data_IF_376971183045
#
_entry.id   IF_376971183045
#
_cell.length_a   1.000
_cell.length_b   1.000
_cell.length_c   1.000
_cell.angle_alpha   90.00
_cell.angle_beta   90.00
_cell.angle_gamma   90.00
#
_symmetry.space_group_name_H-M   'P 1'
#
loop_
_entity.id
_entity.type
_entity.pdbx_description
1 polymer ?
#
# COMPACT_ATOMS: atom_id res chain seq x y z
N UNK A 1 29.85 2.71 -10.22
CA UNK A 1 29.94 2.87 -10.40
C UNK A 1 29.98 2.39 -10.57
N UNK A 2 30.14 2.00 -10.14
CA UNK A 2 29.54 1.56 -10.39
C UNK A 2 29.63 1.03 -10.21
N UNK A 3 29.74 0.94 -10.83
CA UNK A 3 29.85 0.41 -9.80
C UNK A 3 29.46 0.91 -9.11
N UNK A 4 29.72 1.56 -8.76
CA UNK A 4 30.54 1.58 -7.92
C UNK A 4 30.57 1.63 -7.68
N UNK A 5 30.24 0.93 -8.57
CA UNK A 5 31.41 0.19 -7.69
C UNK A 5 31.55 -0.89 -7.55
N UNK A 6 31.75 -0.64 -7.45
CA UNK A 6 32.64 -1.53 -7.64
C UNK A 6 32.91 -1.99 -7.49
N UNK A 7 32.43 -2.02 -7.98
CA UNK A 7 33.39 -3.33 -8.30
C UNK A 7 32.63 -4.21 -8.09
N UNK A 8 33.07 -5.78 -8.03
CA UNK A 8 33.00 -6.87 -7.28
C UNK A 8 32.05 -6.61 -5.71
N UNK A 9 32.38 -5.56 -5.16
CA UNK A 9 31.52 -5.83 -3.74
C UNK A 9 29.93 -5.36 -3.42
N UNK A 10 29.67 -5.22 -4.89
CA UNK A 10 28.33 -4.59 -4.69
C UNK A 10 27.40 -6.28 -4.89
N UNK A 11 26.38 -6.06 -3.80
CA UNK A 11 25.44 -6.88 -3.53
C UNK A 11 24.28 -6.78 -4.62
N UNK A 12 24.05 -5.94 -5.18
CA UNK A 12 23.39 -5.85 -6.39
C UNK A 12 23.90 -5.92 -7.61
N UNK A 13 23.31 -6.28 -8.92
CA UNK A 13 23.91 -6.45 -10.20
C UNK A 13 23.01 -4.66 -10.37
N UNK A 14 23.93 -4.42 -11.43
CA UNK A 14 22.76 -3.04 -11.99
C UNK A 14 21.98 -2.86 -12.76
N UNK A 15 21.22 -4.42 -13.19
CA UNK A 15 19.95 -4.61 -13.80
C UNK A 15 18.73 -4.31 -12.56
N UNK A 16 19.46 -5.43 -11.42
CA UNK A 16 18.84 -5.40 -10.19
C UNK A 16 18.57 -4.18 -9.15
N UNK A 17 19.77 -3.21 -9.17
CA UNK A 17 19.32 -1.79 -8.80
C UNK A 17 18.17 -0.94 -9.78
N UNK A 18 18.53 -1.15 -10.80
CA UNK A 18 17.57 -0.57 -11.80
C UNK A 18 15.97 -0.54 -11.62
N UNK A 19 15.79 -2.34 -11.44
CA UNK A 19 14.47 -3.06 -10.84
C UNK A 19 14.01 -2.46 -9.59
N UNK A 20 15.07 -2.45 -8.90
CA UNK A 20 14.24 -1.78 -7.24
C UNK A 20 14.51 0.10 -7.31
N UNK A 21 14.79 0.37 -8.03
CA UNK A 21 14.46 1.88 -8.18
C UNK A 21 12.72 2.06 -8.95
N UNK A 22 12.23 0.94 -9.69
CA UNK A 22 11.16 0.92 -10.47
C UNK A 22 10.24 0.43 -9.93
N UNK A 23 10.38 -0.12 -8.31
CA UNK A 23 9.85 -0.68 -7.71
C UNK A 23 8.46 0.63 -6.87
N UNK A 24 6.69 0.26 -7.54
CA UNK A 24 5.85 0.85 -7.44
C UNK A 24 5.61 1.41 -5.28
N UNK A 25 5.29 2.37 -5.12
CA UNK A 25 5.30 2.78 -3.79
C UNK A 25 4.32 1.79 -2.97
N UNK A 26 3.40 1.29 -3.75
CA UNK A 26 2.68 -0.03 -2.90
C UNK A 26 3.30 -0.89 -2.42
N UNK A 27 4.00 -1.42 -3.67
CA UNK A 27 5.00 -2.78 -2.54
C UNK A 27 6.11 -2.27 -1.76
N UNK A 28 6.40 -0.87 -1.92
CA UNK A 28 7.23 -0.45 -1.21
C UNK A 28 6.75 -0.74 -0.09
N UNK A 29 5.81 -0.32 0.56
CA UNK A 29 4.87 0.50 1.43
C UNK A 29 4.73 -1.33 2.20
N UNK A 30 4.04 -1.62 1.47
CA UNK A 30 4.03 -3.56 1.69
C UNK A 30 5.00 -3.82 2.61
N UNK A 31 6.38 -3.71 1.75
CA UNK A 31 7.40 -4.73 1.87
C UNK A 31 8.20 -4.37 3.25
N UNK A 32 7.87 -3.26 3.63
CA UNK A 32 8.16 -2.03 4.42
C UNK A 32 8.17 -2.46 6.43
N UNK A 33 6.47 -3.15 6.25
CA UNK A 33 5.72 -3.67 7.21
C UNK A 33 6.61 -4.61 8.19
N UNK A 34 6.69 -4.44 9.22
CA UNK A 34 7.51 -4.95 10.47
C UNK A 34 7.35 -6.73 10.59
N UNK A 35 6.16 -7.15 10.04
CA UNK A 35 6.07 -8.85 10.26
C UNK A 35 5.31 -9.07 9.81
N UNK A 36 5.30 -10.46 9.53
CA UNK A 36 4.91 -11.00 8.79
C UNK A 36 2.66 -11.59 9.05
N UNK A 37 2.56 -10.79 10.47
CA UNK A 37 1.36 -11.18 10.62
C UNK A 37 0.61 -9.93 10.20
N UNK A 38 1.31 -8.56 10.09
CA UNK A 38 0.91 -7.27 10.07
C UNK A 38 0.80 -7.16 8.11
N UNK A 39 2.04 -8.00 7.74
CA UNK A 39 1.63 -7.92 6.21
C UNK A 39 0.23 -8.59 6.03
N UNK A 40 -0.16 -9.93 6.35
CA UNK A 40 -1.12 -10.57 6.24
C UNK A 40 -2.45 -9.39 6.19
N UNK A 41 -2.53 -9.30 7.71
CA UNK A 41 -4.03 -8.29 7.61
C UNK A 41 -3.91 -7.18 6.62
N UNK A 42 -2.81 -6.37 6.64
CA UNK A 42 -2.54 -5.25 5.70
C UNK A 42 -2.71 -5.70 4.35
N UNK A 43 -2.43 -6.71 3.66
CA UNK A 43 -2.63 -7.39 2.25
C UNK A 43 -3.88 -7.80 2.09
N UNK A 44 -5.12 -8.44 3.29
CA UNK A 44 -6.11 -8.41 3.45
C UNK A 44 -7.23 -7.64 2.82
N UNK A 45 -6.65 -6.15 3.97
CA UNK A 45 -7.38 -4.52 4.14
C UNK A 45 -7.50 -4.24 2.37
N UNK A 46 -6.51 -4.38 1.78
CA UNK A 46 -5.85 -3.52 0.83
C UNK A 46 -6.96 -4.49 -0.46
N UNK A 47 -6.83 -6.07 -0.67
CA UNK A 47 -7.52 -6.46 -1.27
C UNK A 47 -9.06 -6.40 -1.23
N UNK A 48 -9.42 -6.26 0.28
CA UNK A 48 -11.00 -6.20 0.35
C UNK A 48 -11.71 -4.57 0.02
N UNK A 49 -10.46 -3.98 -0.17
CA UNK A 49 -10.82 -1.99 -0.30
C UNK A 49 -10.78 -2.26 -1.89
N UNK A 50 -9.95 -2.80 -2.79
CA UNK A 50 -9.97 -2.78 -4.14
C UNK A 50 -10.83 -3.49 -4.79
N UNK A 51 -11.41 -4.67 -3.94
CA UNK A 51 -12.82 -4.86 -4.59
C UNK A 51 -13.82 -4.69 -4.43
N UNK A 52 -13.74 -3.61 -2.89
CA UNK A 52 -14.98 -2.93 -2.73
C UNK A 52 -15.61 -1.85 -3.61
N UNK A 53 -13.96 -1.06 -4.35
CA UNK A 53 -14.08 0.17 -5.03
C UNK A 53 -14.16 -0.70 -6.49
N UNK A 54 -13.37 -1.51 -6.33
CA UNK A 54 -13.12 -1.82 -8.61
C UNK A 54 -12.12 -1.57 -8.69
N UNK A 55 -11.10 -1.08 -7.82
CA UNK A 55 -9.86 -0.59 -8.56
C UNK A 55 -8.60 -1.79 -9.00
N UNK A 56 -8.15 -1.65 -9.94
CA UNK A 56 -7.54 -2.72 -10.81
C UNK A 56 -5.77 -2.34 -11.06
N UNK A 57 -5.60 -1.00 -10.95
CA UNK A 57 -4.89 0.24 -10.78
C UNK A 57 -3.90 0.82 -9.97
N UNK A 58 -2.62 0.97 -9.42
CA UNK A 58 -2.56 1.94 -8.34
C UNK A 58 -2.45 3.58 -8.86
N UNK A 59 -3.09 4.02 -9.81
CA UNK A 59 -2.91 5.30 -10.07
C UNK A 59 -4.16 5.12 -9.90
N UNK A 60 -5.19 4.50 -9.92
CA UNK A 60 -7.19 4.53 -9.51
C UNK A 60 -6.97 5.25 -7.78
N UNK A 61 -6.01 4.91 -7.13
CA UNK A 61 -5.73 5.34 -5.56
C UNK A 61 -5.79 7.04 -5.63
N UNK A 62 -5.57 7.94 -6.55
CA UNK A 62 -5.72 9.48 -6.69
C UNK A 62 -7.11 9.79 -7.11
N UNK A 63 -7.70 9.35 -7.03
CA UNK A 63 -9.19 8.99 -7.24
C UNK A 63 -9.94 8.86 -6.26
N UNK A 64 -9.88 8.08 -5.18
CA UNK A 64 -10.21 8.01 -3.73
C UNK A 64 -10.78 8.60 -2.84
N UNK A 65 -11.78 8.74 -2.53
CA UNK A 65 -12.08 10.13 -1.95
C UNK A 65 -12.75 9.90 -0.08
N UNK A 66 -12.76 10.91 0.71
CA UNK A 66 -13.29 10.07 1.99
C UNK A 66 -14.86 9.67 1.65
N UNK A 67 -15.56 9.89 0.55
CA UNK A 67 -16.50 9.05 0.72
C UNK A 67 -16.43 7.42 0.18
N UNK A 68 -15.28 7.29 -0.11
CA UNK A 68 -14.89 6.04 -0.99
C UNK A 68 -14.82 4.87 0.28
N UNK A 69 -14.01 5.86 1.65
CA UNK A 69 -13.49 4.84 2.92
C UNK A 69 -14.71 5.12 3.75
N UNK A 70 -16.08 6.62 3.46
CA UNK A 70 -17.22 5.70 4.79
C UNK A 70 -18.10 4.47 4.01
N UNK A 71 -17.81 4.84 2.09
CA UNK A 71 -19.03 3.40 1.75
C UNK A 71 -18.63 2.39 2.14
N UNK A 72 -17.17 2.33 2.04
CA UNK A 72 -16.05 1.31 2.59
C UNK A 72 -16.84 0.68 4.15
N UNK A 73 -16.37 1.62 5.14
CA UNK A 73 -16.68 1.29 6.37
C UNK A 73 -18.07 0.76 6.64
N UNK A 74 -19.33 1.65 5.81
CA UNK A 74 -20.71 0.88 6.29
C UNK A 74 -20.74 -0.48 5.41
N UNK A 75 -19.99 -1.14 4.17
CA UNK A 75 -20.13 -2.55 3.91
C UNK A 75 -19.44 -3.09 4.85
N UNK A 76 -18.35 -2.71 5.54
CA UNK A 76 -17.72 -3.83 6.44
C UNK A 76 -18.40 -4.23 7.88
N UNK A 77 -19.70 -3.00 8.33
CA UNK A 77 -20.28 -2.87 9.29
C UNK A 77 -21.41 -3.90 8.53
N UNK A 78 -22.12 -3.80 7.14
CA UNK A 78 -23.02 -4.54 7.25
C UNK A 78 -22.78 -5.88 7.29
N UNK A 79 -21.61 -6.40 6.78
CA UNK A 79 -21.07 -7.57 6.54
C UNK A 79 -20.58 -8.29 8.44
N UNK A 80 -21.28 -7.63 9.31
CA UNK A 80 -21.20 -7.75 10.71
C UNK A 80 -19.86 -8.20 11.19
N UNK A 81 -18.89 -7.20 10.60
CA UNK A 81 -17.40 -7.59 11.36
C UNK A 81 -17.25 -6.71 12.68
N UNK A 82 -16.12 -7.55 13.38
CA UNK A 82 -16.06 -6.61 14.54
C UNK A 82 -15.81 -5.12 14.63
N UNK A 83 -15.70 -4.10 15.36
CA UNK A 83 -15.50 -2.87 15.84
C UNK A 83 -14.10 -3.19 15.54
N UNK A 84 -13.09 -3.59 16.30
CA UNK A 84 -11.97 -3.94 16.02
C UNK A 84 -11.65 -4.52 14.65
N UNK A 85 -11.92 -5.35 13.82
CA UNK A 85 -11.45 -5.94 12.71
C UNK A 85 -11.66 -4.94 11.59
N UNK A 86 -12.81 -3.77 11.75
CA UNK A 86 -13.02 -2.67 11.08
C UNK A 86 -12.00 -1.38 11.06
N UNK A 87 -11.66 -1.41 12.36
CA UNK A 87 -10.48 -0.38 12.51
C UNK A 87 -9.54 -0.25 12.37
N UNK A 88 -9.28 -1.74 12.11
CA UNK A 88 -7.82 -2.32 11.51
C UNK A 88 -7.73 -2.36 10.20
N UNK A 89 -8.68 -2.69 9.82
CA UNK A 89 -8.79 -2.39 7.82
C UNK A 89 -8.79 -0.53 7.75
N UNK A 90 -9.72 -0.34 8.38
CA UNK A 90 -9.11 1.68 7.90
C UNK A 90 -8.01 1.95 8.68
N UNK A 91 -7.24 1.47 9.52
CA UNK A 91 -5.71 2.04 9.70
C UNK A 91 -4.79 1.51 8.85
N UNK A 92 -5.21 0.06 8.33
CA UNK A 92 -4.43 -0.55 7.25
C UNK A 92 -4.11 0.75 5.99
N UNK A 93 -5.52 1.25 5.56
CA UNK A 93 -6.15 1.75 4.38
C UNK A 93 -4.64 3.16 4.22
N UNK A 94 -5.83 3.89 5.72
CA UNK A 94 -5.09 5.20 6.05
C UNK A 94 -3.53 5.39 6.43
N UNK A 95 -2.48 4.04 6.70
CA UNK A 95 -1.46 4.02 6.42
C UNK A 95 -0.76 4.14 5.26
N UNK A 96 -1.38 3.18 4.31
CA UNK A 96 -1.42 3.25 2.67
C UNK A 96 -1.64 4.88 2.27
N UNK A 97 -2.41 5.07 2.18
CA UNK A 97 -2.72 6.67 1.34
C UNK A 97 -1.26 7.31 2.14
N UNK A 98 -1.22 7.43 3.41
CA UNK A 98 0.01 8.43 4.26
C UNK A 98 1.10 8.29 3.38
N UNK A 99 1.42 6.83 3.18
CA UNK A 99 2.41 6.52 2.43
C UNK A 99 2.74 6.82 1.00
N UNK A 100 1.44 6.83 0.11
CA UNK A 100 1.31 7.62 -0.80
C UNK A 100 1.84 9.15 -0.77
N UNK A 101 1.28 9.48 -0.09
CA UNK A 101 1.20 11.08 -0.07
C UNK A 101 2.29 11.65 0.16
N UNK A 102 3.26 10.79 1.48
CA UNK A 102 4.72 11.03 1.33
C UNK A 102 5.30 10.62 -0.23
N UNK A 103 4.90 10.01 -1.02
CA UNK A 103 5.63 9.67 -2.33
C UNK A 103 5.37 10.15 -3.63
N UNK A 104 4.30 11.18 -3.23
CA UNK A 104 3.21 12.31 -4.07
C UNK A 104 2.73 11.60 -4.88
N UNK A 105 2.58 10.35 -4.99
CA UNK A 105 1.43 9.59 -5.39
C UNK A 105 0.22 9.99 -5.94
N UNK A 106 -0.19 10.44 -4.36
CA UNK A 106 -2.09 10.56 -4.17
C UNK A 106 -1.61 11.92 -3.56
N UNK A 107 -2.60 13.11 -4.09
CA UNK A 107 -2.13 14.58 -3.05
C UNK A 107 -2.43 14.74 -1.69
N UNK A 108 -3.22 13.54 -1.28
CA UNK A 108 -4.12 14.05 -0.11
C UNK A 108 -4.47 12.42 0.54
N UNK A 109 -4.21 12.41 2.25
CA UNK A 109 -4.95 11.24 2.38
C UNK A 109 -6.54 11.43 2.60
N UNK A 110 -7.22 10.35 2.06
CA UNK A 110 -8.71 10.00 2.44
C UNK A 110 -9.35 9.78 3.78
#
# INVERSE_FOLDING_TARGET
MTDIITTGNRALTAKEFQGLADVPPEVEWFANLGNNATRRAYKNALKDFMNFTGIQNPEEFRIVTRAHIIAWRDDLLNRSLSSMSIRHRLAAISSLFEYLCEKNTVTHNP
#
